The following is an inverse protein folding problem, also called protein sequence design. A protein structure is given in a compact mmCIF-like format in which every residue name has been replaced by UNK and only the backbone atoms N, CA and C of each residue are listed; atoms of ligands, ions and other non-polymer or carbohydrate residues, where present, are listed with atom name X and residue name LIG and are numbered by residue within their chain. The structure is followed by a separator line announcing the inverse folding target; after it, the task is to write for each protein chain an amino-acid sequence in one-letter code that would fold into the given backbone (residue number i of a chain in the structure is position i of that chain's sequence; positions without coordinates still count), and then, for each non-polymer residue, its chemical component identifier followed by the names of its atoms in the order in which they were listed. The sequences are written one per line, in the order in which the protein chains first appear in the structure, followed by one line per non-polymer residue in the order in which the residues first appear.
data_IF_173254556232
#
_entry.id   IF_173254556232
#
_cell.length_a   1.000
_cell.length_b   1.000
_cell.length_c   1.000
_cell.angle_alpha   90.00
_cell.angle_beta   90.00
_cell.angle_gamma   90.00
#
_symmetry.space_group_name_H-M   'P 1'
#
loop_
_entity.id
_entity.type
_entity.pdbx_description
1 polymer ?
#
# COMPACT_ATOMS: atom_id res chain seq x y z
N UNK A 1 -19.78 4.39 8.90
CA UNK A 1 -19.03 3.82 9.06
C UNK A 1 -17.99 3.98 7.98
N UNK A 2 -18.11 3.66 6.90
CA UNK A 2 -17.14 3.60 6.44
C UNK A 2 -16.81 5.10 5.82
N UNK A 3 -17.99 5.75 5.76
CA UNK A 3 -17.43 7.13 5.05
C UNK A 3 -15.82 7.63 5.40
N UNK A 4 -15.69 7.21 7.14
CA UNK A 4 -14.64 7.83 6.80
C UNK A 4 -13.17 7.34 6.68
N UNK A 5 -13.18 6.43 5.66
CA UNK A 5 -12.06 6.14 5.38
C UNK A 5 -11.66 7.16 4.29
N UNK A 6 -12.78 8.04 3.46
CA UNK A 6 -12.91 9.16 2.55
C UNK A 6 -11.57 9.99 2.93
N UNK A 7 -11.23 10.54 4.50
CA UNK A 7 -11.02 11.54 4.93
C UNK A 7 -9.60 11.07 5.36
N UNK A 8 -9.12 10.07 5.35
CA UNK A 8 -7.71 9.23 5.51
C UNK A 8 -6.74 9.34 3.94
N UNK A 9 -7.29 9.24 3.12
CA UNK A 9 -6.37 9.79 2.00
C UNK A 9 -5.91 10.83 2.28
N UNK A 10 -4.56 10.69 2.39
CA UNK A 10 -3.66 12.00 2.76
C UNK A 10 -3.49 12.59 1.72
N UNK A 11 -3.45 14.59 2.03
CA UNK A 11 -3.38 15.43 0.78
C UNK A 11 -4.28 15.63 0.06
N UNK A 12 -5.30 15.02 -0.35
CA UNK A 12 -6.51 15.03 -1.31
C UNK A 12 -7.58 16.15 0.27
N UNK A 13 -8.49 16.82 -0.49
CA UNK A 13 -9.37 17.50 0.08
C UNK A 13 -10.74 16.10 -0.56
N UNK A 14 -11.83 16.06 0.29
CA UNK A 14 -12.84 15.77 0.30
C UNK A 14 -13.11 15.30 -0.99
N UNK A 15 -13.55 16.31 -1.70
CA UNK A 15 -13.78 16.23 -3.00
C UNK A 15 -13.44 15.91 -4.12
N UNK A 16 -12.14 16.23 -3.97
CA UNK A 16 -11.00 15.19 -4.65
C UNK A 16 -11.13 13.95 -4.52
N UNK A 17 -11.40 13.31 -2.89
CA UNK A 17 -11.40 11.80 -2.87
C UNK A 17 -12.56 11.09 -3.79
N UNK A 18 -13.59 11.82 -3.62
CA UNK A 18 -14.91 11.22 -4.16
C UNK A 18 -14.58 11.12 -5.56
N UNK A 19 -14.02 12.52 -6.14
CA UNK A 19 -14.06 12.50 -7.93
C UNK A 19 -13.48 11.36 -8.10
N UNK A 20 -12.04 11.66 -7.65
CA UNK A 20 -11.18 9.98 -8.17
C UNK A 20 -11.46 8.74 -7.54
N UNK A 21 -11.79 8.22 -6.54
CA UNK A 21 -11.96 6.98 -6.21
C UNK A 21 -13.41 6.51 -6.00
N UNK A 22 -14.53 7.58 -6.75
CA UNK A 22 -15.98 7.14 -6.04
C UNK A 22 -16.02 5.04 -6.92
N UNK A 23 -15.76 5.48 -8.05
CA UNK A 23 -15.85 4.13 -8.64
C UNK A 23 -14.95 2.87 -7.86
N UNK A 24 -13.52 2.92 -7.78
CA UNK A 24 -12.80 2.42 -6.51
C UNK A 24 -13.44 1.98 -5.43
N UNK A 25 -13.80 2.85 -4.74
CA UNK A 25 -14.13 3.08 -3.03
C UNK A 25 -15.97 1.94 -3.79
N UNK A 26 -16.27 1.69 -4.29
CA UNK A 26 -17.94 1.09 -4.39
C UNK A 26 -17.21 -0.25 -4.86
N UNK A 27 -15.85 -0.77 -5.66
CA UNK A 27 -15.49 -1.72 -6.35
C UNK A 27 -14.77 -1.91 -4.88
N UNK A 28 -14.25 -0.95 -3.84
CA UNK A 28 -13.41 -1.97 -2.68
C UNK A 28 -14.71 -1.97 -1.91
N UNK A 29 -15.74 -1.86 -1.45
CA UNK A 29 -16.57 -2.60 -0.72
C UNK A 29 -17.32 -3.40 -1.18
N UNK A 30 -17.02 -3.89 -2.54
CA UNK A 30 -18.43 -4.88 -3.21
C UNK A 30 -17.08 -6.49 -2.85
N UNK A 31 -15.92 -6.18 -2.91
CA UNK A 31 -14.87 -6.69 -2.77
C UNK A 31 -14.31 -6.67 -1.41
N UNK A 32 -14.55 -6.16 -0.60
CA UNK A 32 -14.66 -6.53 0.97
C UNK A 32 -12.75 -5.94 1.32
N UNK A 33 -12.67 -5.16 0.18
CA UNK A 33 -11.38 -4.61 0.69
C UNK A 33 -11.39 -3.52 1.98
N UNK A 34 -10.56 -3.50 2.28
CA UNK A 34 -10.15 -2.65 3.84
C UNK A 34 -9.39 -1.53 2.95
N UNK A 35 -9.76 -0.31 3.56
CA UNK A 35 -9.17 1.09 3.24
C UNK A 35 -8.50 1.29 4.06
N UNK A 36 -6.91 1.82 3.16
CA UNK A 36 -5.68 2.07 4.13
C UNK A 36 -4.91 3.20 3.71
N UNK A 37 -4.08 3.65 3.85
CA UNK A 37 -3.15 4.58 4.11
C UNK A 37 -1.99 4.46 3.92
N UNK A 38 -0.60 5.03 3.94
CA UNK A 38 0.42 5.03 4.05
C UNK A 38 1.18 5.78 5.19
N UNK A 39 0.10 6.25 6.20
CA UNK A 39 0.33 6.93 7.39
C UNK A 39 0.12 6.02 8.26
N UNK A 40 -0.42 4.61 8.03
CA UNK A 40 -0.51 3.85 8.65
C UNK A 40 0.54 2.74 9.19
N UNK A 41 0.90 2.35 9.86
CA UNK A 41 2.38 1.36 10.60
C UNK A 41 2.14 0.65 9.25
N UNK A 42 3.24 0.32 8.71
CA UNK A 42 3.24 -1.01 7.79
C UNK A 42 4.62 -1.44 7.28
N UNK A 43 4.54 -1.96 6.52
CA UNK A 43 5.47 -3.09 6.28
C UNK A 43 6.61 -2.07 5.52
N UNK A 44 8.59 -1.70 6.27
CA UNK A 44 9.05 -1.11 5.31
C UNK A 44 10.22 -2.17 4.28
N UNK A 45 10.52 -1.54 3.51
CA UNK A 45 11.35 -2.36 2.84
C UNK A 45 12.87 -1.71 2.68
N UNK A 46 13.68 -2.58 3.04
CA UNK A 46 15.56 -1.94 3.09
C UNK A 46 16.05 -3.16 2.03
N UNK A 47 17.50 -2.36 1.99
CA UNK A 47 18.28 -3.06 1.10
C UNK A 47 19.03 -4.36 1.45
N UNK A 48 19.13 -5.48 1.19
CA UNK A 48 20.32 -6.44 2.25
C UNK A 48 20.84 -6.97 0.90
N UNK A 49 22.21 -6.77 1.15
CA UNK A 49 22.65 -7.61 0.54
C UNK A 49 22.28 -7.01 -1.18
N UNK A 50 22.19 -8.36 -2.00
CA UNK A 50 21.42 -8.36 -3.84
C UNK A 50 20.31 -8.47 -3.83
N UNK A 51 19.28 -8.07 -2.47
CA UNK A 51 18.17 -8.15 -2.38
C UNK A 51 17.51 -6.80 -1.59
N UNK A 52 16.17 -7.58 -1.16
CA UNK A 52 15.69 -6.66 0.24
C UNK A 52 15.22 -7.55 1.37
N UNK A 53 15.22 -6.88 2.77
CA UNK A 53 14.38 -7.15 3.55
C UNK A 53 13.24 -6.58 4.26
N UNK A 54 12.21 -6.83 4.66
CA UNK A 54 10.90 -6.50 5.13
C UNK A 54 11.36 -6.73 6.09
N UNK A 55 10.68 -5.38 7.18
CA UNK A 55 10.15 -5.17 8.39
C UNK A 55 8.63 -4.69 8.75
N UNK A 56 8.57 -5.34 9.94
CA UNK A 56 6.81 -5.22 10.25
C UNK A 56 7.33 -4.79 11.64
N UNK A 57 6.95 -3.32 11.83
CA UNK A 57 6.95 -3.18 13.51
C UNK A 57 8.35 -3.36 14.33
N UNK A 58 9.32 -3.00 13.33
CA UNK A 58 10.74 -3.16 14.19
C UNK A 58 11.34 -4.94 13.99
N UNK A 59 10.52 -5.52 13.37
CA UNK A 59 10.28 -7.44 13.47
C UNK A 59 10.60 -7.69 11.76
N UNK A 60 11.69 -8.61 11.60
CA UNK A 60 12.33 -8.98 10.02
C UNK A 60 10.69 -9.94 9.51
N UNK A 61 10.24 -9.41 8.26
CA UNK A 61 9.10 -10.64 7.92
C UNK A 61 9.84 -11.70 7.64
N UNK A 62 9.19 -13.06 8.11
CA UNK A 62 10.06 -14.62 7.34
C UNK A 62 8.83 -14.82 7.37
N UNK A 63 7.64 -14.86 7.31
CA UNK A 63 6.22 -15.80 7.24
C UNK A 63 6.16 -15.79 5.29
N UNK A 64 6.37 -16.87 5.01
CA UNK A 64 6.49 -17.23 3.64
C UNK A 64 5.31 -17.12 2.62
N UNK A 65 3.98 -16.65 3.16
CA UNK A 65 3.27 -16.34 2.83
C UNK A 65 2.91 -14.82 2.27
N UNK A 66 3.47 -14.34 3.50
CA UNK A 66 4.14 -12.37 3.43
C UNK A 66 4.59 -12.49 2.01
N UNK A 67 5.58 -12.83 2.58
CA UNK A 67 6.56 -12.93 1.44
C UNK A 67 6.41 -13.00 -0.25
N UNK A 68 5.51 -13.84 -0.03
CA UNK A 68 5.29 -14.14 -1.55
C UNK A 68 4.17 -13.19 -1.92
N UNK A 69 3.88 -13.02 -0.82
CA UNK A 69 2.18 -11.78 -1.20
C UNK A 69 3.22 -10.24 -1.77
N UNK A 70 4.08 -9.58 -1.10
CA UNK A 70 4.94 -8.93 -1.38
C UNK A 70 5.70 -9.08 -2.82
N UNK A 71 6.47 -10.28 -2.77
CA UNK A 71 7.04 -10.71 -4.47
C UNK A 71 5.66 -10.93 -5.37
N UNK A 72 4.41 -10.64 -5.25
CA UNK A 72 3.82 -10.75 -6.46
C UNK A 72 3.50 -9.32 -6.79
N UNK A 73 3.85 -7.71 -5.58
CA UNK A 73 3.30 -7.11 -6.09
C UNK A 73 4.41 -6.00 -6.83
N UNK A 74 5.46 -7.09 -7.25
CA UNK A 74 6.56 -6.23 -8.07
C UNK A 74 7.02 -4.98 -8.13
N UNK A 75 7.18 -4.59 -6.74
CA UNK A 75 7.42 -3.64 -6.31
C UNK A 75 8.78 -2.94 -7.11
N UNK A 76 8.88 -1.95 -8.17
CA UNK A 76 10.27 -2.05 -8.90
C UNK A 76 11.67 -1.76 -8.09
N UNK A 77 12.55 -2.02 -8.05
CA UNK A 77 14.18 -1.91 -6.84
C UNK A 77 14.50 -0.52 -7.36
N UNK A 78 13.85 0.59 -7.67
CA UNK A 78 14.36 1.42 -7.84
C UNK A 78 13.76 2.21 -6.74
N UNK A 79 12.56 2.21 -6.32
CA UNK A 79 11.49 2.83 -5.44
C UNK A 79 11.84 3.08 -4.23
N UNK A 80 11.83 3.98 -3.79
CA UNK A 80 12.53 4.60 -2.31
C UNK A 80 11.23 4.77 -1.52
N UNK A 81 11.50 4.94 -0.02
CA UNK A 81 10.33 4.84 0.70
C UNK A 81 9.06 4.13 0.64
N UNK A 82 9.44 3.12 0.58
CA UNK A 82 8.39 1.70 0.40
C UNK A 82 7.57 1.80 1.24
N UNK A 83 6.18 1.73 1.65
CA UNK A 83 5.41 1.13 2.12
C UNK A 83 4.53 0.32 1.78
N UNK A 84 4.26 -1.04 2.75
CA UNK A 84 3.62 -2.22 2.17
C UNK A 84 2.33 -2.42 3.07
N UNK A 85 1.61 -2.17 2.34
CA UNK A 85 0.16 -3.06 3.59
C UNK A 85 0.38 -4.23 4.10
N UNK A 86 0.31 -4.07 5.77
CA UNK A 86 0.28 -5.54 6.04
C UNK A 86 -0.64 -6.54 5.90
N UNK A 87 -2.03 -5.98 5.49
CA UNK A 87 -3.35 -6.59 5.13
C UNK A 87 -3.08 -6.85 3.91
N UNK A 88 -3.55 -8.55 3.23
CA UNK A 88 -4.25 -8.88 2.23
C UNK A 88 -5.08 -8.03 1.52
N UNK A 89 -6.16 -7.80 2.25
CA UNK A 89 -6.84 -7.28 2.17
C UNK A 89 -7.35 -5.54 2.14
N UNK A 90 -6.08 -4.89 1.88
CA UNK A 90 -5.89 -3.44 2.18
C UNK A 90 -6.08 -3.20 0.43
N UNK A 91 -6.69 -2.22 0.22
CA UNK A 91 -7.33 -1.76 -1.23
C UNK A 91 -5.69 -0.75 -1.85
N UNK A 92 -5.02 -0.64 -1.43
CA UNK A 92 -3.68 0.23 -1.46
C UNK A 92 -2.64 -0.78 -0.81
N UNK A 93 -2.04 -1.54 -1.84
CA UNK A 93 -1.42 -2.91 -1.27
C UNK A 93 -0.08 -2.11 -1.00
N UNK A 94 0.47 -1.39 -1.66
CA UNK A 94 2.15 -0.64 -1.33
C UNK A 94 1.70 0.81 -2.15
N UNK A 95 3.23 1.43 -1.51
CA UNK A 95 3.15 3.08 -1.98
C UNK A 95 4.84 2.99 -1.95
N UNK A 96 5.67 4.22 -3.07
CA UNK A 96 6.83 4.08 -2.63
C UNK A 96 6.81 5.50 -3.79
N UNK A 97 8.04 5.73 -3.82
CA UNK A 97 8.69 6.92 -4.63
C UNK A 97 9.73 6.47 -5.68
N UNK A 98 9.48 6.95 -7.04
CA UNK A 98 10.47 6.56 -8.09
C UNK A 98 11.17 7.04 -8.61
N UNK A 99 12.13 6.84 -9.74
CA UNK A 99 13.56 7.68 -9.59
C UNK A 99 13.43 8.90 -9.65
N UNK A 100 12.15 9.93 -10.37
CA UNK A 100 12.20 10.63 -10.46
C UNK A 100 11.23 11.42 -8.97
N UNK A 101 10.96 10.49 -8.27
CA UNK A 101 10.60 11.50 -6.99
C UNK A 101 8.86 11.36 -6.50
N UNK A 102 8.63 10.44 -7.72
CA UNK A 102 7.09 11.25 -8.10
C UNK A 102 6.42 9.66 -7.13
N UNK A 103 5.27 10.15 -6.32
CA UNK A 103 4.92 9.28 -5.47
C UNK A 103 4.23 7.88 -6.19
N UNK A 104 4.41 6.79 -6.72
CA UNK A 104 3.28 5.57 -6.98
C UNK A 104 2.94 4.54 -5.92
N UNK A 105 1.66 3.71 -6.78
CA UNK A 105 0.78 3.28 -5.67
C UNK A 105 0.89 2.07 -6.80
N UNK A 106 0.39 0.53 -5.77
CA UNK A 106 0.24 -0.38 -5.93
C UNK A 106 -1.13 -0.53 -5.45
N UNK A 107 -2.34 -1.34 -6.07
CA UNK A 107 -3.55 -1.33 -5.43
C UNK A 107 -3.57 -2.81 -5.94
N UNK A 108 -4.45 -3.58 -4.66
CA UNK A 108 -5.37 -4.64 -4.67
C UNK A 108 -5.63 -5.05 -6.05
N UNK A 109 -5.43 -6.47 -6.43
CA UNK A 109 -5.91 -6.63 -8.10
C UNK A 109 -7.06 -7.10 -8.27
N UNK A 110 -8.02 -6.66 -7.10
CA UNK A 110 -9.32 -7.09 -7.33
C UNK A 110 -9.90 -5.80 -8.12
#
# INVERSE_FOLDING_TARGET
METKFVSVVGGLSHDEILDLDRNYLEAAKKARLRYVNDRMPGITRTKKGGGFAYHYKGELVSDEDELQRIKKLAIPPAWTEVWICPWSNGHIQATGHDVRGRKQYRYHST
#
